data_IF_420592290649
#
_entry.id   IF_420592290649
#
_cell.length_a   1.000
_cell.length_b   1.000
_cell.length_c   1.000
_cell.angle_alpha   90.00
_cell.angle_beta   90.00
_cell.angle_gamma   90.00
#
_symmetry.space_group_name_H-M   'P 1'
#
loop_
_entity.id
_entity.type
_entity.pdbx_description
1 polymer ?
#
# COMPACT_ATOMS: atom_id res chain seq x y z
N UNK A 1 6.82 6.36 37.34
CA UNK A 1 6.60 5.31 36.53
C UNK A 1 7.55 6.03 35.07
N UNK A 2 8.85 5.21 35.46
CA UNK A 2 9.83 5.42 34.21
C UNK A 2 11.14 4.20 34.12
N UNK A 3 10.47 3.07 33.67
CA UNK A 3 11.54 1.65 34.38
C UNK A 3 11.42 0.70 33.42
N UNK A 4 10.75 0.45 32.53
CA UNK A 4 10.46 -0.32 31.43
C UNK A 4 10.93 0.43 29.63
N UNK A 5 11.87 1.19 29.32
CA UNK A 5 12.22 1.34 28.28
C UNK A 5 13.70 1.58 27.66
N UNK A 6 14.73 0.67 28.41
CA UNK A 6 16.08 0.78 28.06
C UNK A 6 16.71 -0.03 27.69
N UNK A 7 15.97 -1.54 28.09
CA UNK A 7 16.56 -2.64 28.09
C UNK A 7 16.65 -3.78 26.71
N UNK A 8 15.82 -3.00 25.79
CA UNK A 8 15.69 -3.69 24.10
C UNK A 8 16.71 -3.01 23.40
N UNK A 9 17.59 -1.57 23.63
CA UNK A 9 18.97 -1.55 22.97
C UNK A 9 20.25 -1.78 23.05
N UNK A 10 20.17 -2.62 24.06
CA UNK A 10 21.45 -3.11 24.50
C UNK A 10 21.63 -4.40 23.90
N UNK A 11 20.76 -5.26 23.75
CA UNK A 11 20.38 -6.70 23.21
C UNK A 11 20.71 -6.95 21.80
N UNK A 12 20.33 -5.78 21.22
CA UNK A 12 20.20 -5.07 19.73
C UNK A 12 21.90 -5.35 19.42
N UNK A 13 22.16 -4.86 20.23
CA UNK A 13 23.62 -3.82 19.73
C UNK A 13 24.94 -5.05 19.88
N UNK A 14 24.66 -5.78 20.72
CA UNK A 14 25.63 -7.13 21.21
C UNK A 14 25.64 -7.90 20.30
N UNK A 15 24.86 -8.11 19.43
CA UNK A 15 23.77 -9.34 18.63
C UNK A 15 24.70 -8.81 17.02
N UNK A 16 24.83 -7.77 16.78
CA UNK A 16 25.13 -7.07 15.26
C UNK A 16 26.57 -6.64 15.92
N UNK A 17 27.35 -7.57 16.54
CA UNK A 17 29.41 -7.40 16.59
C UNK A 17 29.44 -8.87 16.83
N UNK A 18 28.77 -9.94 17.29
CA UNK A 18 29.14 -11.13 16.85
C UNK A 18 29.37 -11.95 15.50
N UNK A 19 28.77 -11.06 14.31
CA UNK A 19 28.73 -11.95 13.06
C UNK A 19 30.05 -10.55 12.23
N UNK A 20 30.36 -9.90 12.65
CA UNK A 20 31.18 -9.19 11.28
C UNK A 20 32.89 -9.56 11.50
N UNK A 21 33.66 -10.37 11.99
CA UNK A 21 34.92 -10.73 12.40
C UNK A 21 35.32 -11.83 11.68
N UNK A 22 34.84 -12.61 10.64
CA UNK A 22 34.81 -13.94 10.14
C UNK A 22 34.96 -13.63 8.60
N UNK A 23 35.32 -12.60 8.04
CA UNK A 23 35.86 -12.46 6.35
C UNK A 23 37.38 -12.12 6.55
N UNK A 24 37.53 -12.36 5.95
CA UNK A 24 39.34 -12.59 6.05
C UNK A 24 40.09 -10.98 5.69
N UNK A 25 41.46 -10.71 5.96
CA UNK A 25 42.12 -9.85 5.33
C UNK A 25 42.47 -10.08 4.14
N UNK A 26 42.80 -9.56 3.25
CA UNK A 26 43.34 -9.45 2.03
C UNK A 26 42.48 -9.14 0.64
N UNK A 27 42.97 -8.17 -0.24
CA UNK A 27 42.87 -7.77 -1.28
C UNK A 27 41.65 -6.90 -1.77
N UNK A 28 42.19 -5.38 -1.47
CA UNK A 28 41.72 -4.04 -2.76
C UNK A 28 41.63 -4.45 -4.23
N UNK A 29 40.54 -4.06 -4.68
CA UNK A 29 40.29 -4.44 -6.10
C UNK A 29 40.55 -2.78 -6.45
N UNK A 30 41.08 -2.80 -7.17
CA UNK A 30 41.36 -1.15 -8.21
C UNK A 30 39.91 -0.61 -8.61
N UNK A 31 40.02 0.68 -8.39
CA UNK A 31 39.08 1.53 -8.92
C UNK A 31 38.60 1.26 -10.27
N UNK A 32 37.22 0.72 -10.60
CA UNK A 32 37.18 0.47 -12.18
C UNK A 32 36.31 1.35 -11.80
N UNK A 33 36.29 2.65 -13.08
CA UNK A 33 35.70 3.75 -13.75
C UNK A 33 34.16 3.10 -13.84
N UNK A 34 32.54 3.78 -13.03
CA UNK A 34 31.57 3.24 -13.31
C UNK A 34 31.18 4.69 -14.19
N UNK A 35 31.34 4.19 -15.27
CA UNK A 35 30.62 5.09 -16.49
C UNK A 35 28.96 5.07 -16.52
N UNK A 36 28.46 6.49 -15.70
CA UNK A 36 26.96 6.42 -16.15
C UNK A 36 26.52 7.00 -17.54
N UNK A 37 25.97 5.98 -18.06
CA UNK A 37 25.21 5.90 -19.01
C UNK A 37 23.67 6.65 -18.37
N UNK A 38 22.83 7.19 -17.74
CA UNK A 38 21.90 7.13 -17.38
C UNK A 38 20.86 7.39 -18.62
N UNK A 39 20.28 6.31 -19.37
CA UNK A 39 19.46 6.69 -20.33
C UNK A 39 18.09 6.42 -19.48
N UNK A 40 17.12 7.95 -18.80
CA UNK A 40 16.42 7.66 -18.18
C UNK A 40 15.08 7.26 -19.40
N UNK A 41 15.28 5.96 -19.26
CA UNK A 41 14.18 4.46 -19.70
C UNK A 41 13.08 4.49 -18.27
N UNK A 42 11.50 4.71 -18.54
CA UNK A 42 10.93 4.57 -17.35
C UNK A 42 11.20 3.16 -16.81
N UNK A 43 11.62 3.00 -15.63
CA UNK A 43 12.10 1.84 -15.31
C UNK A 43 11.28 1.13 -14.96
N UNK A 44 11.45 -0.31 -15.97
CA UNK A 44 10.45 -1.35 -15.95
C UNK A 44 9.98 -1.67 -14.22
N UNK A 45 9.02 -2.19 -14.12
CA UNK A 45 8.29 -2.22 -12.72
C UNK A 45 8.90 -3.39 -12.11
N UNK A 46 9.15 -3.36 -10.71
CA UNK A 46 10.15 -4.39 -10.46
C UNK A 46 8.94 -5.98 -9.73
N UNK A 47 9.89 -6.76 -9.38
CA UNK A 47 8.84 -8.23 -9.29
C UNK A 47 7.81 -7.73 -8.05
N UNK A 48 8.14 -6.91 -7.50
CA UNK A 48 7.51 -7.07 -6.16
C UNK A 48 6.44 -5.49 -6.50
N UNK A 49 6.73 -4.68 -7.39
CA UNK A 49 5.44 -4.07 -8.24
C UNK A 49 4.29 -4.80 -8.81
N UNK A 50 4.81 -5.63 -9.36
CA UNK A 50 3.64 -6.71 -10.21
C UNK A 50 3.06 -7.51 -9.31
N UNK A 51 3.69 -8.04 -8.58
CA UNK A 51 3.30 -8.78 -7.03
C UNK A 51 2.00 -8.01 -6.66
N UNK A 52 2.17 -6.96 -6.21
CA UNK A 52 1.61 -5.76 -5.30
C UNK A 52 0.00 -5.61 -6.51
N UNK A 53 0.46 -5.47 -7.81
CA UNK A 53 -0.47 -5.05 -9.04
C UNK A 53 -1.54 -5.93 -9.08
N UNK A 54 -0.84 -7.22 -8.89
CA UNK A 54 -1.76 -9.01 -9.34
C UNK A 54 -2.79 -8.72 -8.01
N UNK A 55 -2.30 -8.50 -6.99
CA UNK A 55 -3.10 -8.53 -5.57
C UNK A 55 -4.24 -7.34 -5.64
N UNK A 56 -3.65 -6.22 -6.14
CA UNK A 56 -4.60 -5.10 -6.12
C UNK A 56 -5.71 -5.66 -6.55
N UNK A 57 -5.54 -6.16 -7.84
CA UNK A 57 -6.80 -6.40 -8.74
C UNK A 57 -7.47 -7.95 -8.30
N UNK A 58 -7.08 -8.76 -7.86
CA UNK A 58 -7.57 -9.69 -7.20
C UNK A 58 -8.43 -9.45 -6.62
N UNK A 59 -8.65 -8.51 -5.20
CA UNK A 59 -8.70 -7.77 -4.42
C UNK A 59 -9.86 -6.95 -4.78
N UNK A 60 -9.93 -6.05 -6.07
CA UNK A 60 -10.89 -5.25 -7.06
C UNK A 60 -11.99 -6.19 -7.50
N UNK A 61 -11.76 -7.56 -7.66
CA UNK A 61 -12.31 -8.32 -8.40
C UNK A 61 -13.37 -9.09 -7.29
N UNK A 62 -12.76 -9.21 -6.07
CA UNK A 62 -13.81 -10.01 -5.33
C UNK A 62 -14.57 -8.97 -4.28
N UNK A 63 -13.95 -7.91 -4.03
CA UNK A 63 -14.82 -6.67 -3.23
C UNK A 63 -14.03 -5.06 -3.84
N UNK A 64 -15.35 -4.48 -3.07
CA UNK A 64 -15.09 -2.97 -3.58
C UNK A 64 -13.73 -2.28 -2.79
N UNK A 65 -13.03 -1.20 -2.98
CA UNK A 65 -12.05 -0.48 -1.92
C UNK A 65 -11.63 0.69 -2.51
N UNK A 66 -11.93 2.07 -1.41
CA UNK A 66 -11.60 3.16 -2.30
C UNK A 66 -10.14 2.99 -1.75
N UNK A 67 -9.28 4.03 -3.38
CA UNK A 67 -8.16 4.28 -3.26
C UNK A 67 -7.26 4.15 -1.72
N UNK A 68 -7.41 5.24 -0.97
CA UNK A 68 -6.95 4.65 0.19
C UNK A 68 -7.14 3.39 0.78
N UNK A 69 -8.10 2.81 1.28
CA UNK A 69 -8.41 1.31 1.57
C UNK A 69 -7.31 0.39 0.88
N UNK A 70 -7.18 0.82 -0.29
CA UNK A 70 -6.44 -0.32 -1.42
C UNK A 70 -4.82 -0.48 -0.87
N UNK A 71 -4.75 0.68 -0.86
CA UNK A 71 -2.97 1.18 -0.11
C UNK A 71 -3.03 0.29 1.21
N UNK A 72 -4.04 0.95 1.79
CA UNK A 72 -3.63 0.20 3.60
C UNK A 72 -4.01 -1.27 3.25
N UNK A 73 -4.71 -1.47 2.69
CA UNK A 73 -4.92 -3.20 2.20
C UNK A 73 -3.59 -4.10 2.27
N UNK A 74 -2.86 -3.55 0.50
CA UNK A 74 -2.09 -4.32 0.37
C UNK A 74 -0.45 -3.77 1.35
N UNK A 75 -0.31 -2.62 1.86
CA UNK A 75 0.45 -2.53 3.24
C UNK A 75 0.42 -3.86 4.39
N UNK A 76 -0.72 -3.82 4.54
CA UNK A 76 -1.03 -4.83 5.75
C UNK A 76 -0.83 -6.32 5.59
N UNK A 77 -0.98 -6.51 3.88
CA UNK A 77 -0.57 -8.06 3.52
C UNK A 77 1.29 -7.88 3.35
N UNK A 78 1.79 -7.05 3.84
CA UNK A 78 3.03 -6.68 3.63
C UNK A 78 4.22 -6.34 2.59
N UNK A 79 3.31 -5.62 1.49
CA UNK A 79 3.87 -4.61 0.29
C UNK A 79 4.88 -3.33 1.02
N UNK A 80 5.34 -2.94 0.20
CA UNK A 80 6.15 -2.09 0.55
C UNK A 80 5.08 -0.71 -0.02
N UNK A 81 5.21 0.78 1.20
CA UNK A 81 4.23 1.65 0.37
C UNK A 81 4.75 2.04 -0.83
N UNK A 82 5.91 1.64 -1.38
CA UNK A 82 6.37 2.60 -2.85
C UNK A 82 5.15 1.04 -3.96
N UNK A 83 5.88 -0.30 -3.38
CA UNK A 83 4.81 -0.74 -4.27
C UNK A 83 3.31 -1.15 -4.29
N UNK A 84 2.65 -0.68 -3.14
CA UNK A 84 1.01 -0.51 -2.68
C UNK A 84 0.63 0.54 -3.77
N UNK A 85 1.31 1.83 -4.01
CA UNK A 85 1.17 3.44 -4.48
C UNK A 85 1.28 2.65 -5.84
N UNK A 86 2.29 1.83 -6.14
CA UNK A 86 2.55 1.62 -7.83
C UNK A 86 1.06 0.34 -8.01
N UNK A 87 0.39 -0.40 -7.33
CA UNK A 87 -0.13 -1.16 -8.03
C UNK A 87 -1.44 -0.19 -7.76
N UNK A 88 -1.81 0.44 -7.24
CA UNK A 88 -3.13 1.40 -6.94
C UNK A 88 -3.30 2.18 -8.47
N UNK A 89 -1.96 2.89 -8.52
CA UNK A 89 -1.98 3.99 -9.76
C UNK A 89 -1.76 2.55 -11.17
N UNK A 90 -1.33 1.93 -11.41
CA UNK A 90 -1.81 0.99 -12.53
C UNK A 90 -2.99 -0.10 -12.57
N UNK A 91 -3.58 -0.25 -11.34
CA UNK A 91 -4.45 -1.29 -11.21
C UNK A 91 -6.17 -1.08 -12.13
N UNK A 92 -5.87 0.36 -12.74
CA UNK A 92 -7.03 0.70 -13.73
C UNK A 92 -7.99 1.00 -13.14
N UNK A 93 -9.06 1.14 -11.84
CA UNK A 93 -9.97 0.96 -11.11
C UNK A 93 -10.74 2.49 -11.39
N UNK A 94 -11.59 2.22 -11.36
CA UNK A 94 -12.29 3.69 -11.54
C UNK A 94 -13.04 3.76 -9.93
N UNK A 95 -12.63 5.06 -9.22
CA UNK A 95 -12.41 4.90 -7.89
C UNK A 95 -13.98 5.43 -7.67
N UNK A 96 -14.94 6.18 -8.55
CA UNK A 96 -16.10 6.22 -8.52
C UNK A 96 -16.95 5.10 -8.65
N UNK A 97 -16.50 3.98 -9.48
CA UNK A 97 -17.43 3.10 -9.62
C UNK A 97 -17.40 1.92 -8.43
N UNK A 98 -15.95 2.03 -7.87
CA UNK A 98 -15.72 1.25 -6.57
C UNK A 98 -16.47 2.17 -5.29
N UNK A 99 -17.05 3.19 -5.47
CA UNK A 99 -17.88 3.74 -4.36
C UNK A 99 -19.11 3.61 -4.59
N UNK A 100 -19.87 3.35 -5.55
CA UNK A 100 -21.22 3.17 -6.10
C UNK A 100 -21.08 1.45 -5.69
N UNK A 101 -20.59 0.63 -5.53
CA UNK A 101 -20.38 -0.72 -5.25
C UNK A 101 -20.20 -0.76 -4.09
N UNK A 102 -19.43 -0.31 -3.14
CA UNK A 102 -19.54 -0.09 -1.63
C UNK A 102 -20.72 0.53 -1.11
N UNK A 103 -21.38 1.89 -1.88
CA UNK A 103 -22.48 2.22 -1.24
C UNK A 103 -23.80 1.17 -1.52
N UNK A 104 -23.82 0.49 -2.48
CA UNK A 104 -24.64 -0.85 -2.88
C UNK A 104 -24.42 -2.13 -1.81
N UNK A 105 -23.24 -2.19 -1.79
CA UNK A 105 -23.11 -3.56 -0.66
C UNK A 105 -23.15 -2.79 0.76
N UNK A 106 -23.46 -2.13 1.24
CA UNK A 106 -23.95 -1.29 2.40
C UNK A 106 -25.74 -1.45 2.75
N UNK A 107 -26.22 -1.04 1.74
CA UNK A 107 -27.50 -0.60 1.74
C UNK A 107 -27.91 -2.03 1.62
N UNK A 108 -27.65 -3.26 0.53
CA UNK A 108 -27.79 -4.58 0.50
C UNK A 108 -28.17 -5.30 2.10
N UNK A 109 -27.19 -4.61 3.03
CA UNK A 109 -27.05 -5.60 4.07
C UNK A 109 -27.40 -4.66 5.54
N UNK A 110 -27.57 -3.59 5.30
CA UNK A 110 -27.77 -2.47 6.19
C UNK A 110 -28.46 -1.88 6.20
N UNK A 111 -29.61 -0.61 6.65
CA UNK A 111 -30.55 0.80 6.24
C UNK A 111 -29.49 1.44 7.01
N UNK A 112 -28.58 2.51 5.77
CA UNK A 112 -28.36 3.81 6.09
C UNK A 112 -29.39 4.99 5.67
N UNK A 113 -29.50 6.08 6.01
CA UNK A 113 -29.17 7.56 5.45
C UNK A 113 -28.95 7.65 4.10
N UNK A 114 -28.96 8.81 3.75
CA UNK A 114 -28.21 9.14 2.21
C UNK A 114 -27.02 9.94 2.98
N UNK A 115 -27.16 10.59 4.40
CA UNK A 115 -26.25 11.56 4.57
C UNK A 115 -25.30 10.41 5.79
N UNK A 116 -26.05 9.33 6.35
CA UNK A 116 -24.72 8.41 7.08
C UNK A 116 -24.34 7.65 5.78
N UNK A 117 -24.72 7.22 4.89
CA UNK A 117 -23.99 7.01 3.76
C UNK A 117 -22.62 7.23 2.96
N UNK A 118 -22.86 8.34 3.48
CA UNK A 118 -22.31 9.54 2.83
C UNK A 118 -20.90 9.79 3.52
N UNK A 119 -21.27 9.70 4.87
CA UNK A 119 -20.37 9.39 5.95
C UNK A 119 -19.44 8.23 6.04
N UNK A 120 -20.05 7.85 5.73
CA UNK A 120 -19.34 6.08 6.03
C UNK A 120 -18.48 5.63 4.89
N UNK A 121 -18.96 5.92 3.75
CA UNK A 121 -17.78 6.20 2.51
C UNK A 121 -16.58 7.13 2.22
N UNK A 122 -16.72 7.97 2.95
CA UNK A 122 -15.34 9.54 3.79
C UNK A 122 -14.70 8.54 4.67
N UNK A 123 -15.68 8.00 5.88
CA UNK A 123 -14.79 6.82 6.50
C UNK A 123 -13.86 5.76 5.98
N UNK A 124 -14.69 5.17 4.94
CA UNK A 124 -13.83 4.03 4.12
C UNK A 124 -12.48 4.91 3.41
N UNK A 125 -12.54 5.96 3.18
CA UNK A 125 -11.44 6.71 2.77
C UNK A 125 -11.77 7.19 0.66
N UNK A 126 -12.71 7.30 1.09
CA UNK A 126 -13.29 7.46 -0.82
C UNK A 126 -13.25 9.27 -0.04
N UNK A 127 -13.09 9.91 -1.56
CA UNK A 127 -13.00 11.32 -1.46
C UNK A 127 -14.65 11.79 -1.34
N UNK A 128 -14.91 12.93 -0.85
CA UNK A 128 -15.89 13.85 -0.52
C UNK A 128 -16.49 13.55 -2.19
N UNK A 129 -16.14 13.57 -2.70
CA UNK A 129 -16.55 13.57 -4.72
C UNK A 129 -17.08 12.62 -5.34
N UNK A 130 -15.94 11.27 -4.50
CA UNK A 130 -17.00 10.02 -5.13
C UNK A 130 -17.92 9.16 -4.23
N UNK A 131 -17.68 9.35 -2.74
CA UNK A 131 -18.44 9.60 -2.00
C UNK A 131 -20.04 9.59 -1.94
N UNK A 132 -20.49 10.94 -2.79
CA UNK A 132 -21.77 11.95 -3.21
C UNK A 132 -22.00 11.29 -4.21
N UNK A 133 -21.40 10.83 -5.33
CA UNK A 133 -21.26 10.19 -6.82
C UNK A 133 -22.08 8.84 -6.55
N UNK A 134 -21.38 7.59 -5.33
CA UNK A 134 -21.91 6.52 -4.85
C UNK A 134 -23.02 6.47 -4.25
N UNK A 135 -23.39 7.08 -3.33
CA UNK A 135 -24.53 7.82 -2.58
C UNK A 135 -25.76 7.84 -3.55
N UNK A 136 -25.52 8.92 -4.59
CA UNK A 136 -26.02 9.37 -5.85
C UNK A 136 -26.87 8.00 -6.79
N UNK A 137 -26.16 7.46 -7.01
CA UNK A 137 -26.58 6.09 -8.06
C UNK A 137 -27.09 4.75 -6.99
N UNK A 138 -26.48 4.93 -5.91
CA UNK A 138 -26.86 3.67 -4.92
C UNK A 138 -28.35 3.80 -4.41
N UNK A 139 -28.84 5.14 -4.38
CA UNK A 139 -30.67 5.54 -3.91
C UNK A 139 -31.39 5.40 -5.28
N UNK A 140 -31.38 4.48 -6.13
CA UNK A 140 -32.35 4.76 -7.14
C UNK A 140 -33.28 3.90 -7.57
#
# INVERSE_FOLDING_TARGET
MREVCSSKRVVMKVMVLVMVLCFNMGILPSMTSIQSNVVVTAEAATAGQKNALKAAKDYLHSMSFSKKGLIEQLKFDGYSTKEANYAVENCGANWKKQAVKTAKSYLDTMSFSKKELMEQLEFDGFTKSEAKYGVSKAYK
#
